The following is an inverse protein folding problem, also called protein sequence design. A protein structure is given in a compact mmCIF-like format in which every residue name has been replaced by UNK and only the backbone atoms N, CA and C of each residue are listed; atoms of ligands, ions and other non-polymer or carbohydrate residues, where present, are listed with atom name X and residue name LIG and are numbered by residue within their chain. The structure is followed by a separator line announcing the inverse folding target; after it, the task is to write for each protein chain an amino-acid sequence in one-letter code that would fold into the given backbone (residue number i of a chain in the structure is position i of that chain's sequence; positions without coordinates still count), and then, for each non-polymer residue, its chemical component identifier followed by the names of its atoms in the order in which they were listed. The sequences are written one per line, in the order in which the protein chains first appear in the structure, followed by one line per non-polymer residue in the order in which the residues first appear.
data_IF_871299903890
#
_entry.id   IF_871299903890
#
_cell.length_a   1.000
_cell.length_b   1.000
_cell.length_c   1.000
_cell.angle_alpha   90.00
_cell.angle_beta   90.00
_cell.angle_gamma   90.00
#
_symmetry.space_group_name_H-M   'P 1'
#
loop_
_entity.id
_entity.type
_entity.pdbx_description
1 polymer ?
#
# COMPACT_ATOMS: atom_id res chain seq x y z
N UNK A 1 21.70 31.47 1.53
CA UNK A 1 20.60 30.87 1.01
C UNK A 1 19.12 30.85 1.56
N UNK A 2 18.08 31.07 0.59
CA UNK A 2 16.88 30.74 0.93
C UNK A 2 16.09 29.39 2.13
N UNK A 3 15.64 30.46 3.24
CA UNK A 3 14.83 29.46 3.63
C UNK A 3 13.53 28.61 3.58
N UNK A 4 13.12 27.23 3.85
CA UNK A 4 11.66 26.53 2.89
C UNK A 4 10.77 27.35 2.94
N UNK A 5 10.79 27.92 4.81
CA UNK A 5 9.80 29.05 5.11
C UNK A 5 9.73 30.28 4.18
N UNK A 6 10.22 30.79 3.72
CA UNK A 6 10.54 32.05 2.62
C UNK A 6 9.98 31.25 1.14
N UNK A 7 9.51 29.89 0.88
CA UNK A 7 8.79 29.31 -0.03
C UNK A 7 7.85 29.64 0.24
N UNK A 8 6.91 30.14 -1.22
CA UNK A 8 5.00 30.11 -1.49
C UNK A 8 4.78 28.35 -0.97
N UNK A 9 4.95 27.88 0.06
CA UNK A 9 4.77 26.66 0.10
C UNK A 9 2.87 26.36 0.74
N UNK A 10 2.48 25.25 0.19
CA UNK A 10 0.93 25.37 0.48
C UNK A 10 0.60 25.23 2.73
N UNK A 11 -0.38 26.13 2.24
CA UNK A 11 -0.43 26.57 3.91
C UNK A 11 -0.54 25.11 5.20
N UNK A 12 -1.41 24.11 4.46
CA UNK A 12 -1.34 22.52 4.97
C UNK A 12 -0.10 21.63 5.02
N UNK A 13 0.73 22.61 4.15
CA UNK A 13 2.63 21.79 4.47
C UNK A 13 3.61 22.76 5.42
N UNK A 14 2.94 24.16 5.64
CA UNK A 14 3.74 24.81 6.36
C UNK A 14 3.68 23.76 8.02
N UNK A 15 5.71 23.71 8.56
CA UNK A 15 5.61 23.05 9.44
C UNK A 15 5.87 21.60 9.28
N UNK A 16 5.30 20.96 8.61
CA UNK A 16 5.55 19.54 8.60
C UNK A 16 6.84 19.17 8.47
N UNK A 17 7.50 18.02 9.32
CA UNK A 17 8.84 17.08 8.96
C UNK A 17 8.86 16.30 8.42
N UNK A 18 9.72 16.23 7.70
CA UNK A 18 9.94 15.04 6.76
C UNK A 18 10.14 13.67 7.25
N UNK A 19 8.95 12.55 6.78
CA UNK A 19 9.04 11.76 7.28
C UNK A 19 10.43 10.75 7.20
N UNK A 20 10.99 9.99 8.32
CA UNK A 20 11.98 9.08 7.85
C UNK A 20 12.09 8.36 9.74
N UNK A 21 12.32 6.87 9.00
CA UNK A 21 13.07 6.09 10.05
C UNK A 21 14.03 7.06 10.68
N UNK A 22 14.16 6.77 12.54
CA UNK A 22 15.98 6.90 12.73
C UNK A 22 16.64 6.44 11.70
N UNK A 23 18.13 6.53 11.35
CA UNK A 23 18.97 5.56 11.34
C UNK A 23 19.75 5.28 12.20
N UNK A 24 20.09 4.34 13.21
CA UNK A 24 20.56 4.33 14.14
C UNK A 24 22.15 3.15 13.62
N UNK A 25 23.40 3.58 14.18
CA UNK A 25 24.36 2.79 14.03
C UNK A 25 24.11 1.88 15.44
N UNK A 26 23.82 0.75 15.40
CA UNK A 26 23.21 -0.23 16.47
C UNK A 26 23.62 -1.71 16.15
N UNK A 27 24.23 -2.76 16.53
CA UNK A 27 24.96 -4.10 16.19
C UNK A 27 23.36 -5.12 15.63
N UNK A 28 22.33 -4.55 16.05
CA UNK A 28 21.12 -5.13 15.65
C UNK A 28 20.08 -4.11 15.11
N UNK A 29 19.77 -3.70 14.14
CA UNK A 29 18.76 -2.55 13.74
C UNK A 29 17.62 -3.76 13.31
N UNK A 30 16.27 -3.72 13.71
CA UNK A 30 14.95 -3.70 13.59
C UNK A 30 14.01 -2.98 13.14
N UNK A 31 14.45 -1.58 13.30
CA UNK A 31 13.08 -0.24 13.54
C UNK A 31 12.84 -0.33 11.68
N UNK A 32 12.78 -0.82 10.82
CA UNK A 32 12.91 0.01 9.11
C UNK A 32 12.54 -1.53 8.58
N UNK A 33 12.44 -2.63 9.24
CA UNK A 33 11.42 -4.24 8.79
C UNK A 33 12.25 -4.49 7.60
N UNK A 34 13.82 -4.19 7.49
CA UNK A 34 14.69 -4.58 6.49
C UNK A 34 14.98 -6.11 6.33
N UNK A 35 14.85 -6.88 4.83
CA UNK A 35 15.19 -8.15 5.10
C UNK A 35 16.75 -8.78 5.62
N UNK A 36 17.09 -9.10 6.38
CA UNK A 36 18.32 -10.10 7.01
C UNK A 36 19.40 -10.54 6.55
N UNK A 37 18.51 -11.16 5.38
CA UNK A 37 19.24 -12.39 4.57
C UNK A 37 19.82 -11.48 3.21
N UNK A 38 21.14 -12.26 2.74
CA UNK A 38 21.77 -11.60 1.64
C UNK A 38 20.82 -12.19 -0.08
N UNK A 39 20.80 -11.57 -0.69
CA UNK A 39 20.60 -11.86 -2.27
C UNK A 39 21.05 -13.30 -2.58
N UNK A 40 20.50 -14.82 -2.91
CA UNK A 40 21.58 -15.60 -3.30
C UNK A 40 22.09 -15.42 -4.26
N UNK A 41 23.05 -16.01 -5.00
CA UNK A 41 24.17 -15.34 -5.10
C UNK A 41 23.52 -15.92 -6.99
N UNK A 42 23.01 -16.94 -6.94
CA UNK A 42 22.37 -17.46 -8.23
C UNK A 42 21.35 -16.39 -8.91
N UNK A 43 20.77 -16.11 -7.92
CA UNK A 43 19.79 -14.60 -8.05
C UNK A 43 20.92 -13.47 -8.34
N UNK A 44 21.43 -13.14 -7.60
CA UNK A 44 22.58 -11.91 -8.53
C UNK A 44 23.29 -11.88 -9.58
N UNK A 45 23.83 -12.90 -9.90
CA UNK A 45 24.03 -13.35 -11.42
C UNK A 45 23.23 -12.87 -12.50
N UNK A 46 22.16 -13.77 -12.39
CA UNK A 46 20.98 -13.68 -13.28
C UNK A 46 20.77 -11.74 -13.02
N UNK A 47 20.48 -11.01 -12.41
CA UNK A 47 20.44 -9.81 -12.08
C UNK A 47 21.03 -9.01 -13.04
N UNK A 48 22.71 -9.20 -12.71
CA UNK A 48 23.59 -8.51 -13.23
C UNK A 48 23.40 -8.71 -14.59
N UNK A 49 23.32 -10.27 -15.20
CA UNK A 49 23.44 -10.57 -16.82
C UNK A 49 22.06 -9.75 -17.36
N UNK A 50 21.03 -10.09 -16.64
CA UNK A 50 19.92 -8.59 -17.21
C UNK A 50 20.29 -7.33 -17.25
N UNK A 51 20.49 -6.82 -16.64
CA UNK A 51 21.27 -5.43 -16.22
C UNK A 51 22.23 -5.36 -17.46
N UNK A 52 23.40 -6.47 -17.85
CA UNK A 52 24.74 -5.66 -18.71
C UNK A 52 23.56 -5.79 -19.88
N UNK A 53 22.58 -6.46 -20.04
CA UNK A 53 21.85 -6.29 -21.49
C UNK A 53 21.06 -4.94 -21.75
N UNK A 54 20.05 -4.78 -20.30
CA UNK A 54 19.27 -3.26 -20.18
C UNK A 54 20.62 -2.12 -20.37
N UNK A 55 21.75 -2.22 -19.79
CA UNK A 55 22.14 -1.04 -20.11
C UNK A 55 23.07 -0.48 -21.44
N UNK A 56 22.85 -1.63 -22.35
CA UNK A 56 23.15 -1.19 -23.79
C UNK A 56 22.15 -0.18 -24.35
N UNK A 57 21.27 -0.11 -24.07
CA UNK A 57 19.77 0.70 -24.05
C UNK A 57 18.87 1.66 -23.10
N UNK A 58 20.07 1.86 -22.21
CA UNK A 58 19.60 2.90 -21.05
C UNK A 58 19.54 4.57 -21.78
N UNK A 59 20.24 4.78 -22.64
CA UNK A 59 20.34 6.38 -23.46
C UNK A 59 18.21 6.41 -23.95
N UNK A 60 17.75 5.24 -24.10
CA UNK A 60 16.86 5.44 -24.98
C UNK A 60 15.49 5.34 -23.61
N UNK A 61 14.28 6.16 -24.21
CA UNK A 61 13.02 5.72 -22.80
C UNK A 61 12.92 4.45 -22.76
N UNK A 62 12.40 4.22 -21.73
CA UNK A 62 11.82 2.68 -21.13
C UNK A 62 10.47 2.27 -21.63
N UNK A 63 10.67 1.12 -21.51
CA UNK A 63 9.20 0.82 -22.09
C UNK A 63 8.30 1.32 -21.22
N UNK A 64 7.07 2.24 -21.63
CA UNK A 64 6.24 2.77 -20.60
C UNK A 64 5.12 1.83 -20.13
N UNK A 65 4.67 1.09 -20.61
CA UNK A 65 3.80 -0.24 -20.23
C UNK A 65 4.31 -1.05 -19.40
N UNK A 66 5.89 -0.92 -19.45
CA UNK A 66 6.88 -2.25 -18.59
C UNK A 66 6.17 -4.09 -18.51
N UNK A 67 5.25 -3.79 -19.93
CA UNK A 67 4.32 -5.48 -20.31
C UNK A 67 5.21 -6.71 -19.28
N UNK A 68 6.91 -6.96 -19.78
CA UNK A 68 7.16 -8.10 -19.55
C UNK A 68 6.71 -7.94 -17.76
N UNK A 69 7.21 -7.15 -16.82
CA UNK A 69 7.07 -7.25 -15.52
C UNK A 69 5.43 -7.45 -15.12
N UNK A 70 4.51 -6.62 -15.92
CA UNK A 70 2.91 -6.99 -15.64
C UNK A 70 2.84 -8.27 -16.09
N UNK A 71 3.19 -9.07 -16.83
CA UNK A 71 3.05 -10.36 -17.35
C UNK A 71 3.49 -11.38 -15.87
N UNK A 72 4.86 -11.33 -15.92
CA UNK A 72 5.18 -11.86 -14.72
C UNK A 72 5.09 -11.44 -13.46
N UNK A 73 4.37 -10.44 -12.96
CA UNK A 73 3.37 -10.11 -11.20
C UNK A 73 2.20 -10.99 -11.73
N UNK A 74 1.68 -10.95 -13.08
CA UNK A 74 0.33 -11.56 -13.03
C UNK A 74 0.64 -13.52 -12.82
N UNK A 75 1.52 -13.92 -13.65
CA UNK A 75 1.58 -15.17 -13.56
C UNK A 75 1.69 -15.71 -12.11
N UNK A 76 2.68 -14.99 -11.37
CA UNK A 76 3.01 -14.83 -10.00
C UNK A 76 1.95 -15.07 -9.50
N UNK A 77 1.03 -14.23 -9.06
CA UNK A 77 -0.74 -13.54 -8.27
C UNK A 77 -1.42 -14.75 -8.59
N UNK A 78 -1.21 -15.47 -10.08
CA UNK A 78 -2.49 -15.82 -10.18
C UNK A 78 -3.99 -15.66 -10.45
N UNK A 79 -4.86 -16.30 -9.60
CA UNK A 79 -6.06 -16.17 -9.34
C UNK A 79 -6.76 -15.77 -10.83
N UNK A 80 -5.98 -15.68 -12.24
CA UNK A 80 -7.24 -15.56 -13.65
C UNK A 80 -6.62 -13.95 -14.18
N UNK A 81 -5.38 -14.00 -13.21
CA UNK A 81 -5.23 -11.90 -13.84
C UNK A 81 -4.06 -12.21 -14.55
N UNK A 82 -4.55 -11.15 -15.27
CA UNK A 82 -3.71 -10.49 -16.28
C UNK A 82 -2.80 -9.42 -16.59
N UNK A 83 -1.76 -8.82 -17.45
CA UNK A 83 -1.03 -7.68 -17.41
C UNK A 83 -1.96 -6.75 -17.40
N UNK A 84 -3.46 -6.52 -17.65
CA UNK A 84 -4.47 -5.54 -17.98
C UNK A 84 -5.01 -5.03 -15.90
N UNK A 85 -4.67 -6.30 -15.25
CA UNK A 85 -5.14 -6.00 -14.17
C UNK A 85 -3.71 -5.49 -12.58
N UNK A 86 -2.68 -5.35 -13.61
CA UNK A 86 -1.08 -5.26 -13.12
C UNK A 86 -1.12 -3.91 -13.34
N UNK A 87 -0.22 -3.14 -12.23
CA UNK A 87 0.09 -1.80 -12.28
C UNK A 87 1.55 -1.82 -11.30
N UNK A 88 2.76 -1.30 -11.60
CA UNK A 88 3.33 -0.82 -11.10
C UNK A 88 4.37 0.15 -10.95
N UNK A 89 5.11 0.61 -9.30
CA UNK A 89 5.63 1.92 -9.49
C UNK A 89 6.82 1.50 -8.37
N UNK A 90 7.84 2.50 -8.09
CA UNK A 90 8.74 2.62 -6.81
C UNK A 90 7.99 1.93 -5.40
N UNK A 91 7.94 0.94 -5.17
CA UNK A 91 7.50 0.79 -4.02
C UNK A 91 6.15 0.73 -3.42
N UNK A 92 5.28 0.33 -2.73
CA UNK A 92 3.74 0.91 -2.14
C UNK A 92 3.55 1.65 -1.75
N UNK A 93 5.01 2.68 -1.32
CA UNK A 93 4.36 4.29 -1.30
C UNK A 93 3.76 5.05 -2.51
N UNK A 94 4.71 4.76 -3.36
CA UNK A 94 4.43 5.20 -4.83
C UNK A 94 3.07 4.89 -5.54
N UNK A 95 2.63 3.25 -5.20
CA UNK A 95 1.09 3.04 -5.85
C UNK A 95 0.31 3.58 -5.04
N UNK A 96 0.74 3.63 -3.44
CA UNK A 96 -0.71 4.28 -2.73
C UNK A 96 -0.85 5.72 -2.85
N UNK A 97 0.49 6.51 -3.42
CA UNK A 97 0.03 7.62 -3.86
C UNK A 97 -0.64 8.53 -4.82
N UNK A 98 -0.52 7.21 -5.79
CA UNK A 98 -1.50 6.84 -7.49
C UNK A 98 -2.62 6.66 -6.82
N UNK A 99 -2.76 6.08 -6.11
CA UNK A 99 -4.05 5.78 -5.51
C UNK A 99 -4.83 7.27 -4.53
N UNK A 100 -4.12 7.69 -4.15
CA UNK A 100 -4.95 8.84 -3.14
C UNK A 100 -4.80 9.79 -4.37
N UNK A 101 -4.21 9.96 -5.51
CA UNK A 101 -4.02 11.04 -6.48
C UNK A 101 -5.23 10.55 -7.78
N UNK A 102 -5.76 9.33 -7.28
CA UNK A 102 -6.85 9.06 -8.23
C UNK A 102 -8.32 9.12 -7.43
N UNK A 103 -8.19 8.54 -6.30
CA UNK A 103 -9.66 8.78 -5.98
C UNK A 103 -9.78 9.62 -3.96
N UNK A 104 -8.48 10.04 -4.30
CA UNK A 104 -8.58 11.33 -2.78
C UNK A 104 -8.63 12.86 -3.14
N UNK A 105 -8.64 13.36 -2.60
CA UNK A 105 -8.71 15.18 -2.88
C UNK A 105 -9.30 15.96 -1.78
N UNK A 106 -9.92 17.25 -1.83
CA UNK A 106 -10.37 17.77 -1.20
C UNK A 106 -12.08 17.04 -0.92
N UNK A 107 -12.26 17.47 -0.01
CA UNK A 107 -13.87 17.16 0.09
C UNK A 107 -13.95 15.49 0.23
N UNK A 108 -12.99 14.73 0.22
CA UNK A 108 -13.01 12.97 0.06
C UNK A 108 -12.17 12.67 1.73
N UNK A 109 -12.73 11.10 1.88
CA UNK A 109 -12.56 10.70 2.96
C UNK A 109 -11.72 9.38 2.64
N UNK A 110 -10.75 9.29 3.43
CA UNK A 110 -9.80 7.79 3.51
C UNK A 110 -9.99 7.58 5.21
N UNK A 111 -10.11 6.48 5.22
CA UNK A 111 -10.38 5.90 6.66
C UNK A 111 -9.02 4.45 6.86
N UNK A 112 -8.76 4.24 7.94
CA UNK A 112 -8.01 3.14 8.38
C UNK A 112 -8.13 2.86 9.75
N UNK A 113 -7.38 1.88 10.44
CA UNK A 113 -7.45 1.70 11.40
C UNK A 113 -6.35 1.26 12.32
N UNK A 114 -6.20 2.36 13.41
CA UNK A 114 -4.80 2.79 14.04
C UNK A 114 -4.83 1.28 15.41
N UNK A 115 -3.32 1.33 16.09
CA UNK A 115 -2.27 1.94 15.14
C UNK A 115 -2.06 0.81 13.53
N UNK A 116 -1.58 1.49 12.28
CA UNK A 116 -1.44 1.03 10.96
C UNK A 116 -0.21 1.82 10.38
N UNK A 117 0.14 1.31 9.08
CA UNK A 117 1.30 2.08 8.54
C UNK A 117 1.36 3.77 9.06
N UNK A 118 2.23 4.43 8.83
CA UNK A 118 2.62 5.64 9.14
C UNK A 118 2.77 6.32 8.22
N UNK A 119 2.67 6.27 6.84
CA UNK A 119 2.71 7.02 5.55
C UNK A 119 1.18 7.19 5.19
N UNK A 120 0.34 6.54 5.21
CA UNK A 120 -1.18 6.33 5.46
C UNK A 120 -1.65 7.70 4.84
N UNK A 121 -1.47 8.61 6.36
CA UNK A 121 -1.82 9.91 6.84
C UNK A 121 -1.23 10.78 6.13
N UNK A 122 0.40 10.72 5.98
CA UNK A 122 1.29 11.51 4.85
C UNK A 122 0.51 11.69 3.50
N UNK A 123 0.42 10.48 2.94
CA UNK A 123 -0.04 10.11 1.52
C UNK A 123 -1.43 11.11 2.00
N UNK A 124 -2.56 10.84 2.33
CA UNK A 124 -4.05 11.44 2.49
C UNK A 124 -3.32 12.73 2.81
N UNK A 125 -2.70 13.40 3.47
CA UNK A 125 -2.33 14.92 3.95
C UNK A 125 -1.96 15.45 2.63
N UNK A 126 -1.04 14.77 2.02
CA UNK A 126 -0.01 15.14 0.65
C UNK A 126 -1.16 15.55 -0.79
N UNK A 127 -2.51 14.86 -0.58
CA UNK A 127 -3.22 14.94 -1.53
C UNK A 127 -4.99 15.95 -0.90
N UNK A 128 -5.09 16.63 0.47
CA UNK A 128 -5.68 16.79 1.06
C UNK A 128 -7.23 16.21 1.16
N UNK A 129 -6.99 14.63 0.98
CA UNK A 129 -7.69 13.68 1.67
C UNK A 129 -7.69 13.81 3.18
N UNK A 130 -9.24 13.95 3.98
CA UNK A 130 -9.34 14.14 5.29
C UNK A 130 -9.24 12.37 6.01
N UNK A 131 -8.51 12.33 6.86
CA UNK A 131 -7.87 11.27 7.10
C UNK A 131 -9.15 11.12 8.30
N UNK A 132 -9.50 9.78 8.30
CA UNK A 132 -10.74 8.88 9.84
C UNK A 132 -10.02 7.44 10.53
N UNK A 133 -9.64 8.32 11.40
CA UNK A 133 -8.41 7.09 12.21
C UNK A 133 -9.56 6.32 12.88
N UNK A 134 -9.38 4.84 12.55
CA UNK A 134 -10.35 4.47 13.74
C UNK A 134 -9.67 3.64 14.74
N UNK A 135 -9.64 3.52 15.73
CA UNK A 135 -8.66 2.50 16.77
C UNK A 135 -8.86 1.41 16.90
N UNK A 136 -8.13 0.03 16.43
CA UNK A 136 -8.61 -1.06 16.74
C UNK A 136 -8.19 -1.72 18.02
N UNK A 137 -9.00 -2.74 18.25
CA UNK A 137 -9.38 -3.06 19.72
C UNK A 137 -7.89 -3.57 20.80
N UNK A 138 -8.16 -4.04 21.93
CA UNK A 138 -7.31 -4.07 22.96
C UNK A 138 -5.64 -4.99 22.19
N UNK A 139 -6.08 -6.16 21.50
CA UNK A 139 -5.54 -7.05 20.85
C UNK A 139 -5.11 -6.67 19.31
N UNK A 140 -5.65 -5.69 18.72
CA UNK A 140 -5.12 -5.55 17.41
C UNK A 140 -6.25 -5.71 16.41
N UNK A 141 -7.12 -6.76 17.26
CA UNK A 141 -8.14 -7.64 15.96
C UNK A 141 -9.15 -6.58 15.59
N UNK A 142 -9.41 -7.04 14.24
CA UNK A 142 -11.16 -6.40 13.88
C UNK A 142 -11.45 -7.45 13.39
N UNK A 143 -13.26 -7.02 13.54
CA UNK A 143 -13.66 -7.67 12.83
C UNK A 143 -14.80 -7.51 12.41
N UNK A 144 -15.33 -8.44 11.07
CA UNK A 144 -16.40 -8.24 10.01
C UNK A 144 -17.00 -6.78 10.47
N UNK A 145 -17.86 -6.87 11.80
CA UNK A 145 -19.19 -6.16 12.17
C UNK A 145 -18.46 -4.98 12.69
N UNK A 146 -17.18 -4.66 13.21
CA UNK A 146 -16.70 -3.52 13.19
C UNK A 146 -16.10 -2.67 12.52
N UNK A 147 -15.86 -3.45 11.35
CA UNK A 147 -15.05 -2.99 10.37
C UNK A 147 -16.67 -2.29 9.36
N UNK A 148 -17.62 -2.88 9.59
CA UNK A 148 -18.77 -2.44 8.82
C UNK A 148 -19.33 -1.31 9.02
N UNK A 149 -19.27 -1.20 10.71
CA UNK A 149 -19.74 -0.34 11.41
C UNK A 149 -18.99 0.97 11.33
N UNK A 150 -17.76 0.82 11.27
CA UNK A 150 -17.02 2.38 11.07
C UNK A 150 -17.13 2.58 9.93
N UNK A 151 -16.90 1.96 8.24
CA UNK A 151 -17.35 2.35 7.33
C UNK A 151 -18.84 2.85 7.12
N UNK A 152 -19.43 2.27 7.35
CA UNK A 152 -21.07 2.83 7.29
C UNK A 152 -21.01 4.17 8.13
N UNK A 153 -21.03 4.25 9.50
CA UNK A 153 -21.01 5.32 9.93
C UNK A 153 -20.24 6.58 9.33
N UNK A 154 -18.69 6.77 9.02
CA UNK A 154 -18.04 7.34 8.11
C UNK A 154 -17.88 7.81 7.00
N UNK A 155 -18.36 7.15 5.89
CA UNK A 155 -18.93 6.85 4.95
C UNK A 155 -17.45 7.09 3.83
N UNK A 156 -16.12 6.68 4.18
CA UNK A 156 -15.04 6.99 3.12
C UNK A 156 -15.23 6.39 1.38
N UNK A 157 -14.15 7.17 1.18
CA UNK A 157 -14.19 7.29 -0.64
C UNK A 157 -13.37 6.15 -0.60
N UNK A 158 -12.32 6.14 -0.16
CA UNK A 158 -11.07 5.11 0.56
C UNK A 158 -11.17 4.47 1.92
N UNK A 159 -10.99 3.13 1.67
CA UNK A 159 -10.47 2.37 3.02
C UNK A 159 -9.25 1.44 2.41
N UNK A 160 -8.29 1.78 3.82
CA UNK A 160 -6.90 0.70 3.43
C UNK A 160 -6.82 -0.18 4.63
N UNK A 161 -6.50 -1.36 4.53
CA UNK A 161 -6.95 -2.35 5.31
C UNK A 161 -5.47 -3.12 4.64
N UNK A 162 -4.41 -2.91 6.37
CA UNK A 162 -3.53 -3.40 6.13
C UNK A 162 -3.52 -4.98 6.88
N UNK A 163 -2.80 -6.03 6.12
CA UNK A 163 -2.93 -7.35 6.41
C UNK A 163 -1.58 -7.64 5.60
N UNK A 164 -1.27 -8.94 6.58
CA UNK A 164 -0.49 -8.29 7.96
C UNK A 164 -0.24 -6.85 7.94
N UNK A 165 -0.69 -6.59 9.33
CA UNK A 165 -0.67 -4.63 9.67
C UNK A 165 0.56 -4.68 10.57
N UNK A 166 0.95 -3.33 9.65
CA UNK A 166 2.31 -2.76 10.49
C UNK A 166 1.63 -1.86 11.02
N UNK A 167 2.22 -1.45 12.45
CA UNK A 167 3.28 -2.83 13.20
C UNK A 167 2.86 -3.76 14.08
N UNK A 168 1.47 -3.84 13.88
CA UNK A 168 1.31 -5.37 14.82
C UNK A 168 1.25 -6.66 14.64
N UNK A 169 1.63 -6.70 13.46
CA UNK A 169 1.75 -8.46 12.51
C UNK A 169 0.43 -8.87 12.41
N UNK A 170 -0.88 -8.43 12.66
CA UNK A 170 -2.03 -9.04 12.75
C UNK A 170 -2.90 -9.48 11.59
N UNK A 171 -3.08 -10.51 11.31
CA UNK A 171 -3.50 -10.50 9.79
C UNK A 171 -5.11 -10.17 9.92
N UNK A 172 -5.73 -10.44 8.66
CA UNK A 172 -7.28 -10.21 8.51
C UNK A 172 -7.70 -11.33 8.07
N UNK A 173 -8.66 -11.68 8.42
CA UNK A 173 -9.33 -13.05 7.33
C UNK A 173 -10.02 -12.67 6.39
N UNK A 174 -10.40 -13.21 4.96
CA UNK A 174 -11.44 -12.73 3.74
C UNK A 174 -12.17 -12.05 4.24
N UNK A 175 -13.10 -12.72 5.55
CA UNK A 175 -14.42 -11.96 5.93
C UNK A 175 -14.83 -10.85 6.48
N UNK A 176 -13.18 -10.62 6.68
CA UNK A 176 -13.00 -8.84 7.60
C UNK A 176 -13.00 -8.28 5.85
N UNK A 177 -12.56 -8.66 4.95
CA UNK A 177 -12.13 -8.05 3.64
C UNK A 177 -13.76 -8.20 2.64
N UNK A 178 -14.27 -9.06 2.79
CA UNK A 178 -15.11 -9.19 2.26
C UNK A 178 -16.48 -7.91 3.00
N UNK A 179 -16.69 -7.87 4.10
CA UNK A 179 -17.21 -7.05 4.94
C UNK A 179 -17.06 -5.50 4.64
N UNK A 180 -15.67 -5.66 4.31
CA UNK A 180 -15.23 -4.03 4.28
C UNK A 180 -15.67 -3.91 2.56
N UNK A 181 -15.88 -4.56 2.19
CA UNK A 181 -15.95 -4.30 0.47
C UNK A 181 -17.62 -3.92 0.13
N UNK A 182 -18.20 -4.82 0.88
CA UNK A 182 -19.93 -4.54 0.99
C UNK A 182 -20.26 -3.46 1.62
N UNK A 183 -19.53 -2.72 2.72
CA UNK A 183 -19.52 -1.49 3.26
C UNK A 183 -19.47 -0.40 2.57
N UNK A 184 -18.31 -0.45 1.76
CA UNK A 184 -17.66 0.83 1.52
C UNK A 184 -18.21 0.55 -0.24
N UNK A 185 -19.18 -0.37 -0.72
CA UNK A 185 -19.98 -0.34 -1.54
C UNK A 185 -21.35 0.21 -1.88
N UNK A 186 -21.63 -0.11 0.02
CA UNK A 186 -23.03 0.18 0.09
C UNK A 186 -23.05 2.19 0.51
N UNK A 187 -22.31 2.36 1.17
CA UNK A 187 -21.77 3.50 2.09
C UNK A 187 -21.62 4.72 0.87
N UNK A 188 -20.98 5.05 0.18
CA UNK A 188 -20.41 5.46 -0.37
C UNK A 188 -19.78 5.79 -2.19
N UNK A 189 -19.66 3.90 -1.96
CA UNK A 189 -19.21 3.35 -3.47
C UNK A 189 -17.95 3.77 -3.85
N UNK A 190 -16.93 3.95 -2.88
CA UNK A 190 -15.63 4.54 -2.49
C UNK A 190 -14.93 3.05 -3.30
N UNK A 191 -13.19 3.01 -2.65
CA UNK A 191 -12.67 1.80 -3.15
C UNK A 191 -12.33 1.26 -1.56
N UNK A 192 -11.46 -0.20 -1.64
CA UNK A 192 -11.18 -0.89 -0.85
C UNK A 192 -9.78 -1.47 -1.29
N UNK A 193 -8.47 -0.80 -0.54
CA UNK A 193 -7.32 -1.27 -1.10
C UNK A 193 -7.20 -2.23 0.01
N UNK A 194 -6.24 -3.33 -0.03
CA UNK A 194 -5.64 -4.20 0.54
C UNK A 194 -4.17 -4.34 0.74
N UNK A 195 -3.44 -3.50 2.14
CA UNK A 195 -2.12 -3.45 1.69
C UNK A 195 -1.86 -5.10 2.37
N UNK A 196 -0.91 -5.68 1.25
CA UNK A 196 -0.40 -7.07 1.61
C UNK A 196 1.16 -6.60 1.39
N UNK A 197 2.05 -6.03 1.63
CA UNK A 197 3.01 -5.47 1.57
C UNK A 197 4.27 -6.58 2.86
N UNK A 198 3.05 -7.19 3.37
CA UNK A 198 4.00 -8.82 4.20
C UNK A 198 3.43 -9.84 4.22
N UNK A 199 2.75 -10.06 3.17
CA UNK A 199 1.73 -11.19 2.58
C UNK A 199 2.24 -12.56 2.86
N UNK A 200 3.86 -12.48 2.09
CA UNK A 200 4.80 -13.55 2.22
C UNK A 200 5.15 -13.97 3.51
N UNK A 201 4.88 -12.94 4.50
CA UNK A 201 5.41 -13.55 6.36
C UNK A 201 4.19 -14.01 6.95
N UNK A 202 3.07 -14.32 6.12
CA UNK A 202 2.02 -14.89 6.83
C UNK A 202 1.65 -15.99 7.34
N UNK A 203 1.27 -16.82 8.26
CA UNK A 203 1.06 -18.31 8.62
C UNK A 203 0.83 -18.81 7.73
N UNK A 204 0.46 -18.74 6.89
CA UNK A 204 -0.76 -19.32 5.21
C UNK A 204 -0.71 -17.87 4.08
N UNK A 205 0.66 -17.77 3.30
CA UNK A 205 0.77 -16.97 2.55
C UNK A 205 -0.30 -17.40 1.26
N UNK A 206 -0.75 -18.06 1.35
CA UNK A 206 -1.81 -18.71 0.29
C UNK A 206 -3.23 -17.91 0.32
N UNK A 207 -3.60 -17.52 1.53
CA UNK A 207 -4.77 -16.57 2.15
C UNK A 207 -4.46 -15.19 2.02
N UNK A 208 -4.81 -15.24 0.49
CA UNK A 208 -4.58 -13.29 0.10
C UNK A 208 -5.76 -12.68 -0.49
N UNK A 209 -5.76 -11.58 -0.51
CA UNK A 209 -7.18 -10.63 -0.91
C UNK A 209 -6.88 -10.72 -2.59
N UNK A 210 -6.03 -11.01 -3.07
CA UNK A 210 -5.79 -11.47 -4.10
C UNK A 210 -6.78 -12.35 -5.10
N UNK A 211 -7.26 -13.29 -4.24
CA UNK A 211 -8.55 -14.48 -4.17
C UNK A 211 -9.54 -13.86 -4.57
N UNK A 212 -10.20 -12.63 -3.57
CA UNK A 212 -11.26 -12.10 -4.05
C UNK A 212 -11.21 -10.67 -5.23
N UNK A 213 -10.37 -10.58 -5.89
CA UNK A 213 -10.43 -9.64 -7.29
C UNK A 213 -11.51 -9.91 -8.16
N UNK A 214 -11.96 -11.23 -8.68
CA UNK A 214 -12.45 -11.69 -9.77
C UNK A 214 -14.20 -11.49 -8.79
N UNK A 215 -14.96 -9.82 -10.16
CA UNK A 215 -16.04 -9.52 -10.03
C UNK A 215 -15.81 -8.56 -9.03
N UNK A 216 -14.89 -7.86 -8.14
CA UNK A 216 -15.24 -6.23 -7.30
C UNK A 216 -13.82 -5.96 -8.18
N UNK A 217 -14.74 -4.97 -8.90
CA UNK A 217 -14.32 -3.89 -9.48
C UNK A 217 -13.46 -2.59 -8.61
N UNK A 218 -13.85 -2.65 -7.44
CA UNK A 218 -13.40 -1.19 -6.47
C UNK A 218 -12.50 -2.42 -5.53
N UNK A 219 -11.86 -3.47 -5.66
CA UNK A 219 -11.37 -3.99 -4.91
C UNK A 219 -9.57 -3.64 -5.65
N UNK A 220 -8.81 -3.38 -4.75
CA UNK A 220 -7.28 -3.49 -5.35
C UNK A 220 -6.36 -4.29 -4.14
N UNK A 221 -5.44 -4.56 -4.38
CA UNK A 221 -4.39 -5.30 -3.68
C UNK A 221 -3.36 -4.90 -3.90
N UNK A 222 -2.35 -4.29 -3.07
CA UNK A 222 -1.05 -3.84 -3.34
C UNK A 222 0.29 -4.22 -2.40
#
# INVERSE_FOLDING_TARGET
MARLEDLPLRDDLKGQQPYGAPQLEVPVSLNVNENTHRVPLEVAEDIIERLAKSLMSINRYPDREFMSLREALAAYLGAGLTSENIWAANGSNEVLQHIFQAFGGPGRKFLSFTPTYSMYPIIASGTQTEYVSVSRGDRFELTPEFIRKAILQHKPNIVILCSPNNPTGTPLGLDCIEAAYQAITEASGGILVVDEAYQEFGADPSVTAVSLLPGRERLLVS
#
